data_IF_925774469757
#
_entry.id   IF_925774469757
#
_cell.length_a   1.000
_cell.length_b   1.000
_cell.length_c   1.000
_cell.angle_alpha   90.00
_cell.angle_beta   90.00
_cell.angle_gamma   90.00
#
_symmetry.space_group_name_H-M   'P 1'
#
loop_
_entity.id
_entity.type
_entity.pdbx_description
1 polymer ?
#
# COMPACT_ATOMS: atom_id res chain seq x y z
N UNK A 1 4.33 7.92 4.59
CA UNK A 1 4.14 6.61 5.38
C UNK A 1 2.26 6.38 4.89
N UNK A 2 1.37 6.03 4.70
CA UNK A 2 0.06 5.45 5.12
C UNK A 2 -0.53 4.34 5.19
N UNK A 3 -1.00 5.13 6.94
CA UNK A 3 -1.58 4.06 7.88
C UNK A 3 -3.23 3.48 7.42
N UNK A 4 -3.02 2.50 8.12
CA UNK A 4 -4.04 1.16 7.83
C UNK A 4 -4.66 1.20 9.07
N UNK A 5 -6.03 0.10 9.56
CA UNK A 5 -6.00 -0.28 10.68
C UNK A 5 -5.84 -1.98 10.78
N UNK A 6 -5.98 -2.49 9.64
CA UNK A 6 -6.15 -4.09 9.07
C UNK A 6 -6.93 -4.48 9.91
N UNK A 7 -7.05 -5.82 9.83
CA UNK A 7 -7.67 -6.68 10.61
C UNK A 7 -8.64 -6.66 11.69
N UNK A 8 -8.13 -5.57 12.75
CA UNK A 8 -8.62 -5.33 13.93
C UNK A 8 -9.36 -3.47 13.58
N UNK A 9 -10.45 -3.86 13.08
CA UNK A 9 -10.83 -2.91 13.06
C UNK A 9 -11.82 -1.85 13.90
N UNK A 10 -12.46 -3.13 15.01
CA UNK A 10 -13.19 -3.20 16.21
C UNK A 10 -12.61 -2.02 17.48
N UNK A 11 -11.17 -2.74 17.85
CA UNK A 11 -10.30 -2.28 19.04
C UNK A 11 -9.98 -0.70 18.60
N UNK A 12 -9.05 -1.04 16.99
CA UNK A 12 -8.67 -0.02 16.58
C UNK A 12 -9.26 0.92 16.32
N UNK A 13 -9.26 2.38 15.94
CA UNK A 13 -10.21 2.86 15.36
C UNK A 13 -9.73 4.26 14.32
N UNK A 14 -10.71 4.58 13.65
CA UNK A 14 -10.20 5.48 12.42
C UNK A 14 -9.64 6.86 13.32
N UNK A 15 -10.09 7.09 14.35
CA UNK A 15 -9.76 8.46 15.42
C UNK A 15 -8.40 8.28 16.03
N UNK A 16 -7.99 7.24 16.31
CA UNK A 16 -6.97 6.64 16.49
C UNK A 16 -5.78 6.57 15.35
N UNK A 17 -6.00 6.47 14.12
CA UNK A 17 -5.32 6.19 13.06
C UNK A 17 -4.94 7.59 13.09
N UNK A 18 -5.85 8.34 12.84
CA UNK A 18 -5.80 10.27 12.46
C UNK A 18 -5.08 10.51 13.51
N UNK A 19 -5.05 10.41 14.72
CA UNK A 19 -4.19 10.99 15.59
C UNK A 19 -2.79 10.24 15.52
N UNK A 20 -2.69 9.09 15.08
CA UNK A 20 -1.11 8.22 14.88
C UNK A 20 -0.34 9.29 13.62
N UNK A 21 -1.40 9.77 13.05
CA UNK A 21 -0.86 9.82 11.63
C UNK A 21 0.06 11.36 11.82
N UNK A 22 -1.20 12.35 12.69
CA UNK A 22 -0.89 13.22 12.83
C UNK A 22 0.77 13.60 13.49
N UNK A 23 1.06 12.28 14.62
CA UNK A 23 2.20 12.86 15.75
C UNK A 23 3.05 12.05 14.92
N UNK A 24 3.11 11.11 13.68
CA UNK A 24 4.17 10.84 12.65
C UNK A 24 4.27 12.13 11.81
N UNK A 25 3.90 12.99 11.49
CA UNK A 25 4.05 14.18 11.01
C UNK A 25 5.02 15.00 11.93
N UNK A 26 4.52 15.16 13.17
CA UNK A 26 4.99 15.90 14.33
C UNK A 26 7.03 15.51 14.45
N UNK A 27 6.59 14.70 13.85
CA UNK A 27 7.80 13.92 14.37
C UNK A 27 8.76 14.21 12.67
N UNK A 28 8.26 14.51 11.64
CA UNK A 28 8.80 15.18 10.62
C UNK A 28 8.81 13.47 9.32
N UNK A 29 7.53 12.87 9.10
CA UNK A 29 7.75 11.76 8.67
C UNK A 29 6.58 12.66 7.68
N UNK A 30 6.67 12.32 6.65
CA UNK A 30 5.36 12.34 5.53
C UNK A 30 4.38 11.91 5.93
N UNK A 31 3.09 11.99 6.36
CA UNK A 31 2.31 10.36 6.34
C UNK A 31 0.27 10.93 6.09
N UNK A 32 -0.12 10.11 5.90
CA UNK A 32 -1.24 9.95 5.21
C UNK A 32 -2.18 8.70 5.86
N UNK A 33 -3.53 8.47 5.90
CA UNK A 33 -4.18 7.18 6.13
C UNK A 33 -5.64 6.75 5.76
N UNK A 34 -5.80 5.57 5.58
CA UNK A 34 -6.96 5.54 4.88
C UNK A 34 -8.06 5.42 5.72
N UNK A 35 -9.41 5.64 5.37
CA UNK A 35 -10.63 5.21 6.59
C UNK A 35 -11.33 4.20 6.80
N UNK A 36 -11.77 3.28 6.96
CA UNK A 36 -12.43 2.10 7.44
C UNK A 36 -11.40 0.93 8.00
N UNK A 37 -11.79 -0.12 7.50
CA UNK A 37 -10.59 -1.27 7.79
C UNK A 37 -11.00 -2.80 6.88
N UNK A 38 -11.20 -3.74 7.35
CA UNK A 38 -11.33 -5.14 6.94
C UNK A 38 -12.52 -4.95 6.15
N UNK A 39 -13.52 -4.48 7.42
CA UNK A 39 -14.84 -4.87 7.34
C UNK A 39 -16.20 -3.72 6.52
N UNK A 40 -16.91 -4.60 6.28
CA UNK A 40 -18.30 -3.74 5.60
C UNK A 40 -19.05 -3.93 6.60
N UNK A 41 -19.97 -2.73 7.18
CA UNK A 41 -19.66 -0.78 7.03
C UNK A 41 -18.19 -0.76 7.19
N UNK A 42 -17.81 -0.02 6.62
CA UNK A 42 -16.52 0.55 7.21
C UNK A 42 -16.87 1.35 8.67
N UNK A 43 -15.51 1.35 9.26
CA UNK A 43 -15.28 2.27 10.63
C UNK A 43 -14.77 3.79 9.73
N UNK A 44 -15.78 4.94 10.03
CA UNK A 44 -15.70 6.27 10.20
C UNK A 44 -15.84 7.25 11.22
N UNK A 45 -14.96 8.30 10.82
CA UNK A 45 -15.62 8.99 12.04
C UNK A 45 -16.42 10.42 11.67
N UNK A 46 -16.78 9.93 10.06
CA UNK A 46 -17.74 11.72 9.51
C UNK A 46 -19.12 11.13 9.84
N UNK A 47 -19.20 9.26 9.99
CA UNK A 47 -20.01 8.85 9.50
C UNK A 47 -20.40 8.58 8.02
N UNK A 48 -20.00 8.80 7.05
CA UNK A 48 -19.57 7.87 5.48
C UNK A 48 -18.08 7.89 5.57
N UNK A 49 -17.49 7.09 4.01
CA UNK A 49 -16.18 6.93 3.60
C UNK A 49 -15.92 8.65 3.15
N UNK A 50 -17.33 9.17 2.16
CA UNK A 50 -16.81 10.26 1.47
C UNK A 50 -16.80 11.64 2.30
N UNK A 51 -17.49 11.42 3.06
CA UNK A 51 -16.98 12.72 4.75
C UNK A 51 -15.73 12.80 4.81
N UNK A 52 -15.76 11.24 5.10
CA UNK A 52 -13.94 11.35 5.82
C UNK A 52 -13.12 11.83 5.28
N UNK A 53 -12.91 11.46 4.09
CA UNK A 53 -12.21 11.84 2.86
C UNK A 53 -11.78 13.12 2.38
N UNK A 54 -13.12 14.04 2.36
CA UNK A 54 -13.63 15.28 2.07
C UNK A 54 -12.89 16.36 3.25
N UNK A 55 -13.46 15.73 4.40
CA UNK A 55 -13.28 16.72 5.48
C UNK A 55 -12.25 16.30 6.34
N UNK A 56 -11.10 15.44 6.44
CA UNK A 56 -10.11 15.23 6.91
C UNK A 56 -8.99 14.93 6.35
N UNK A 57 -7.75 16.00 6.76
CA UNK A 57 -6.68 16.10 5.95
C UNK A 57 -5.85 15.33 5.12
N UNK A 58 -5.48 14.11 6.02
CA UNK A 58 -4.55 13.41 5.96
C UNK A 58 -5.26 11.96 5.81
N UNK A 59 -7.03 11.68 5.59
CA UNK A 59 -7.64 11.03 5.04
C UNK A 59 -7.64 11.28 3.51
N UNK A 60 -6.90 10.11 2.51
CA UNK A 60 -6.68 10.15 1.22
C UNK A 60 -8.02 9.12 0.50
N UNK A 61 -8.16 7.89 1.16
CA UNK A 61 -9.36 7.25 0.55
C UNK A 61 -9.88 6.28 1.42
N UNK A 62 -10.01 4.82 0.73
CA UNK A 62 -10.80 3.78 1.86
C UNK A 62 -9.74 2.77 1.91
N UNK A 63 -9.70 1.85 2.86
CA UNK A 63 -8.87 0.67 3.30
C UNK A 63 -8.31 0.35 4.64
N UNK A 64 -7.87 -0.54 4.74
CA UNK A 64 -7.72 -1.74 3.74
C UNK A 64 -9.05 -2.41 3.71
N UNK A 65 -9.92 -2.50 2.40
CA UNK A 65 -10.81 -3.14 2.70
C UNK A 65 -10.70 -4.48 2.48
N UNK A 66 -10.99 -5.96 2.57
CA UNK A 66 -10.47 -7.48 2.65
C UNK A 66 -11.42 -7.83 1.50
N UNK A 67 -11.23 -7.88 0.59
CA UNK A 67 -11.48 -8.77 -0.25
C UNK A 67 -11.29 -10.47 -0.71
N UNK A 68 -11.41 -11.52 -1.22
CA UNK A 68 -10.90 -13.14 -0.76
C UNK A 68 -10.15 -13.57 -0.08
N UNK A 69 -10.64 -12.94 1.22
CA UNK A 69 -10.40 -13.55 2.52
C UNK A 69 -11.21 -14.41 3.35
N UNK A 70 -10.88 -15.49 3.88
CA UNK A 70 -12.02 -15.66 5.23
C UNK A 70 -12.31 -14.82 6.20
N UNK A 71 -11.04 -13.88 6.36
CA UNK A 71 -11.40 -12.82 7.75
C UNK A 71 -12.16 -11.88 7.27
N UNK A 72 -12.57 -11.26 5.63
CA UNK A 72 -13.33 -10.51 5.21
C UNK A 72 -14.29 -10.44 5.69
N UNK A 73 -15.16 -9.64 5.90
CA UNK A 73 -17.11 -9.53 5.50
C UNK A 73 -18.04 -9.78 3.98
N UNK A 74 -17.23 -10.58 3.53
CA UNK A 74 -17.76 -10.80 2.00
C UNK A 74 -18.20 -9.83 1.57
N UNK A 75 -18.12 -8.82 1.04
CA UNK A 75 -18.97 -7.29 0.49
C UNK A 75 -19.07 -8.27 -0.63
N UNK A 76 -20.61 -7.64 -0.67
CA UNK A 76 -20.99 -8.03 -1.97
C UNK A 76 -20.77 -7.19 -3.01
N UNK A 77 -21.55 -7.24 -4.56
CA UNK A 77 -20.67 -6.36 -5.40
C UNK A 77 -21.74 -5.06 -5.12
N UNK A 78 -22.73 -5.00 -4.63
CA UNK A 78 -23.40 -3.19 -4.10
C UNK A 78 -22.72 -2.59 -3.20
N UNK A 79 -21.90 -3.32 -2.41
CA UNK A 79 -21.50 -2.72 -1.02
C UNK A 79 -20.07 -2.16 -2.27
N UNK A 80 -19.35 -2.79 -2.70
CA UNK A 80 -17.85 -2.59 -3.06
C UNK A 80 -17.95 -1.28 -4.40
N UNK A 81 -19.27 -1.60 -5.22
CA UNK A 81 -19.48 -0.71 -6.08
C UNK A 81 -19.61 0.87 -5.24
N UNK A 82 -20.84 0.68 -4.46
CA UNK A 82 -20.98 1.34 -3.75
C UNK A 82 -19.85 2.80 -2.89
N UNK A 83 -19.03 1.69 -1.92
CA UNK A 83 -18.04 2.23 -1.06
C UNK A 83 -16.71 2.96 -2.16
N UNK A 84 -16.21 2.42 -3.90
CA UNK A 84 -15.39 2.54 -4.35
C UNK A 84 -16.12 4.28 -5.52
N UNK A 85 -17.71 4.32 -4.95
CA UNK A 85 -17.95 5.28 -5.39
C UNK A 85 -17.77 6.29 -4.87
N UNK A 86 -18.18 5.90 -3.77
CA UNK A 86 -18.01 7.48 -2.34
C UNK A 86 -16.66 7.58 -2.54
N UNK A 87 -15.98 6.93 -2.59
CA UNK A 87 -14.28 7.34 -2.47
C UNK A 87 -13.90 8.14 -3.80
N UNK A 88 -14.18 7.61 -4.81
CA UNK A 88 -13.95 8.49 -6.10
C UNK A 88 -14.23 9.71 -6.22
N UNK A 89 -15.95 9.55 -5.88
CA UNK A 89 -16.44 11.15 -5.55
C UNK A 89 -15.73 11.97 -4.81
N UNK A 90 -15.30 11.86 -3.45
CA UNK A 90 -14.66 12.12 -2.45
C UNK A 90 -13.25 12.80 -3.37
N UNK A 91 -12.21 12.19 -3.81
CA UNK A 91 -11.24 12.39 -4.06
C UNK A 91 -11.35 13.43 -5.60
N UNK A 92 -12.33 13.32 -6.11
CA UNK A 92 -12.74 14.30 -7.42
C UNK A 92 -13.02 15.67 -6.61
N UNK A 93 -13.67 15.37 -5.56
CA UNK A 93 -14.49 16.78 -4.76
C UNK A 93 -12.99 17.38 -3.66
N UNK A 94 -12.01 16.77 -3.47
CA UNK A 94 -10.73 17.26 -2.38
C UNK A 94 -9.60 17.10 -3.04
N UNK A 95 -9.92 16.70 -4.60
CA UNK A 95 -8.38 16.19 -5.25
C UNK A 95 -7.52 15.08 -4.64
N UNK A 96 -7.84 14.34 -3.84
CA UNK A 96 -6.76 13.30 -2.88
C UNK A 96 -7.39 11.92 -3.95
N UNK A 97 -6.62 11.26 -3.60
CA UNK A 97 -6.73 9.66 -4.70
C UNK A 97 -7.90 9.53 -4.49
N UNK A 98 -8.68 9.09 -3.70
CA UNK A 98 -10.31 8.55 -3.81
C UNK A 98 -10.36 7.06 -4.37
N UNK A 99 -9.21 6.91 -3.26
CA UNK A 99 -9.53 4.79 -4.34
C UNK A 99 -9.80 3.99 -3.01
N UNK A 100 -10.02 2.84 -3.67
CA UNK A 100 -10.58 1.73 -2.25
C UNK A 100 -9.05 1.08 -2.40
N UNK A 101 -8.24 0.58 -1.44
CA UNK A 101 -7.06 -0.01 -0.99
C UNK A 101 -7.98 -1.17 -0.70
N UNK A 102 -7.41 -2.52 -1.36
CA UNK A 102 -8.18 -3.86 -1.12
C UNK A 102 -7.04 -4.90 -0.50
N UNK A 103 -7.33 -5.15 0.93
CA UNK A 103 -6.57 -6.61 0.84
C UNK A 103 -7.22 -7.68 0.20
N UNK A 104 -5.87 -8.12 -0.32
CA UNK A 104 -6.24 -9.68 -1.46
C UNK A 104 -5.83 -10.52 0.11
N UNK A 105 -6.64 -11.46 0.19
CA UNK A 105 -6.43 -12.98 0.70
C UNK A 105 -5.93 -13.88 0.33
N UNK A 106 -5.93 -15.11 0.31
CA UNK A 106 -5.70 -16.30 0.07
C UNK A 106 -6.75 -16.98 -0.65
N UNK A 107 -8.01 -16.33 -0.27
CA UNK A 107 -9.14 -17.17 -0.84
C UNK A 107 -9.26 -17.08 -2.73
N UNK A 108 -9.70 -18.10 -3.15
CA UNK A 108 -9.89 -18.90 -4.92
C UNK A 108 -10.06 -17.84 -5.67
N UNK A 109 -11.40 -16.91 -4.97
CA UNK A 109 -11.84 -16.02 -5.91
C UNK A 109 -11.33 -14.71 -6.58
N UNK A 110 -10.11 -14.25 -5.76
CA UNK A 110 -8.83 -13.23 -5.96
C UNK A 110 -9.55 -12.16 -6.44
N UNK A 111 -9.41 -11.31 -7.76
CA UNK A 111 -10.25 -10.61 -8.23
C UNK A 111 -11.38 -10.15 -9.07
N UNK A 112 -12.31 -11.32 -8.94
CA UNK A 112 -13.47 -11.75 -9.17
C UNK A 112 -14.26 -10.29 -9.36
N UNK A 113 -14.58 -10.09 -7.58
CA UNK A 113 -15.27 -9.01 -7.63
C UNK A 113 -14.69 -7.27 -8.29
N UNK A 114 -13.84 -7.50 -8.32
CA UNK A 114 -13.28 -6.28 -9.07
C UNK A 114 -13.42 -6.18 -9.93
N UNK A 115 -13.26 -7.36 -11.11
CA UNK A 115 -13.50 -7.18 -12.33
C UNK A 115 -15.02 -7.13 -13.12
N UNK A 116 -16.08 -7.76 -11.54
CA UNK A 116 -17.17 -7.53 -11.95
C UNK A 116 -17.81 -5.92 -11.94
N UNK A 117 -17.00 -5.47 -10.87
CA UNK A 117 -17.76 -4.02 -10.72
C UNK A 117 -17.50 -3.12 -11.72
N UNK A 118 -15.68 -3.27 -12.43
CA UNK A 118 -15.20 -2.53 -13.17
C UNK A 118 -15.95 -2.98 -14.66
N UNK A 119 -16.28 -4.43 -14.78
CA UNK A 119 -17.48 -4.50 -15.76
C UNK A 119 -18.73 -3.78 -16.11
N UNK A 120 -19.33 -4.02 -14.48
CA UNK A 120 -20.91 -3.53 -14.93
C UNK A 120 -21.23 -2.27 -14.15
N UNK A 121 -20.13 -0.97 -14.12
CA UNK A 121 -20.24 0.09 -13.31
C UNK A 121 -18.89 0.86 -14.66
N UNK A 122 -19.31 2.33 -14.54
CA UNK A 122 -18.60 3.21 -14.82
C UNK A 122 -17.31 3.98 -14.58
N UNK A 123 -16.93 3.17 -13.00
CA UNK A 123 -16.07 2.98 -12.05
C UNK A 123 -14.72 2.81 -12.77
N UNK A 124 -13.35 3.99 -12.73
CA UNK A 124 -12.60 3.91 -13.42
C UNK A 124 -11.44 2.79 -12.90
N UNK A 125 -11.18 1.77 -13.30
CA UNK A 125 -9.89 1.11 -12.86
C UNK A 125 -8.82 1.65 -11.66
N UNK A 126 -8.23 2.72 -12.01
CA UNK A 126 -7.67 3.36 -11.04
C UNK A 126 -8.30 3.74 -10.06
N UNK A 127 -9.84 4.20 -9.71
CA UNK A 127 -10.06 3.85 -7.73
C UNK A 127 -10.18 2.05 -7.37
N UNK A 128 -9.48 1.21 -8.05
CA UNK A 128 -9.26 -0.06 -7.23
C UNK A 128 -7.46 0.05 -6.63
N UNK A 129 -7.23 -0.26 -6.14
CA UNK A 129 -5.91 -0.72 -5.39
C UNK A 129 -5.52 -2.31 -4.59
N UNK A 130 -5.74 -3.18 -5.20
CA UNK A 130 -5.50 -4.29 -4.61
C UNK A 130 -4.05 -4.43 -4.32
N UNK A 131 -3.67 -4.62 -3.10
CA UNK A 131 -2.71 -5.02 -2.39
C UNK A 131 -2.25 -6.79 -2.10
N UNK A 132 -1.05 -6.92 -2.12
CA UNK A 132 -0.78 -8.38 -1.77
C UNK A 132 -1.01 -9.35 -2.64
N UNK A 133 -0.77 -8.75 -4.22
CA UNK A 133 -1.46 -9.92 -5.37
C UNK A 133 -0.04 -10.75 -5.84
N UNK A 134 1.04 -10.24 -4.91
CA UNK A 134 2.03 -11.19 -5.31
C UNK A 134 2.31 -12.69 -4.11
N UNK A 135 1.54 -12.64 -3.37
CA UNK A 135 0.88 -14.13 -2.36
C UNK A 135 0.73 -15.33 -2.75
N UNK A 136 0.08 -14.83 -3.89
CA UNK A 136 -0.61 -16.11 -5.09
C UNK A 136 0.30 -15.67 -6.25
N UNK A 137 0.71 -17.64 -6.98
CA UNK A 137 1.00 -17.03 -8.53
C UNK A 137 0.08 -16.44 -9.04
N UNK A 138 -1.39 -17.29 -8.79
CA UNK A 138 -2.26 -17.22 -9.72
C UNK A 138 -3.10 -15.64 -9.58
N UNK A 139 -3.20 -15.02 -8.84
CA UNK A 139 -3.53 -13.76 -7.99
C UNK A 139 -3.01 -12.82 -8.39
N UNK A 140 -1.36 -13.17 -8.96
CA UNK A 140 -0.57 -12.30 -9.69
C UNK A 140 -1.19 -11.73 -11.22
N UNK A 141 -1.11 -13.42 -11.61
CA UNK A 141 -1.49 -13.46 -13.47
C UNK A 141 -3.17 -12.27 -13.09
N UNK A 142 -3.91 -12.55 -12.24
CA UNK A 142 -5.08 -11.70 -12.44
C UNK A 142 -4.90 -10.55 -12.36
N UNK A 143 -4.31 -10.11 -11.36
CA UNK A 143 -3.68 -8.61 -11.05
C UNK A 143 -2.56 -8.14 -12.59
N UNK A 144 -1.95 -8.61 -13.34
CA UNK A 144 -1.43 -8.34 -14.61
C UNK A 144 -1.95 -8.08 -15.60
N UNK A 145 -3.26 -9.27 -15.74
CA UNK A 145 -4.46 -8.41 -16.39
C UNK A 145 -5.28 -7.39 -16.16
N UNK A 146 -5.80 -7.20 -14.95
CA UNK A 146 -6.18 -5.84 -14.59
C UNK A 146 -4.99 -4.62 -14.32
N UNK A 147 -4.10 -4.83 -14.49
CA UNK A 147 -3.38 -3.33 -14.55
C UNK A 147 -3.70 -2.89 -15.96
N UNK A 148 -3.77 -3.70 -17.08
CA UNK A 148 -4.04 -3.36 -18.21
C UNK A 148 -5.19 -1.94 -18.76
N UNK A 149 -6.25 -2.61 -17.61
CA UNK A 149 -7.04 -2.00 -17.42
C UNK A 149 -7.18 -0.41 -16.34
N UNK A 150 -6.11 0.34 -16.54
CA UNK A 150 -5.63 1.19 -15.56
C UNK A 150 -6.08 0.95 -13.97
N UNK A 151 -5.72 -0.34 -13.33
CA UNK A 151 -5.90 -0.69 -12.14
C UNK A 151 -4.09 -1.07 -11.85
N UNK A 152 -4.21 0.01 -10.26
CA UNK A 152 -3.01 0.26 -10.25
C UNK A 152 -2.61 -1.41 -8.95
N UNK A 153 -1.98 -2.05 -9.02
CA UNK A 153 -1.65 -3.25 -8.33
C UNK A 153 -0.44 -2.59 -7.98
N UNK A 154 -0.26 -3.49 -5.95
CA UNK A 154 0.49 -3.57 -4.82
C UNK A 154 1.46 -4.43 -5.12
N UNK A 155 2.68 -4.94 -5.23
CA UNK A 155 3.16 -5.89 -4.46
C UNK A 155 3.86 -5.52 -3.00
N UNK A 156 3.77 -6.95 -2.34
CA UNK A 156 4.20 -6.71 -1.11
C UNK A 156 5.57 -6.89 -0.73
N UNK A 157 6.11 -6.67 -0.16
CA UNK A 157 7.23 -7.09 0.51
C UNK A 157 8.06 -7.54 1.49
N UNK A 158 7.37 -8.91 1.79
CA UNK A 158 7.52 -9.68 2.38
C UNK A 158 8.12 -10.99 2.31
N UNK A 159 9.05 -11.68 3.07
CA UNK A 159 9.93 -12.98 2.84
C UNK A 159 8.84 -14.11 1.82
N UNK A 160 9.40 -14.64 1.66
CA UNK A 160 8.24 -15.92 0.50
C UNK A 160 9.71 -16.75 0.48
N UNK A 161 9.35 -18.42 1.49
CA UNK A 161 10.26 -19.86 1.58
C UNK A 161 10.00 -20.68 0.04
N UNK A 162 10.90 -21.77 0.15
CA UNK A 162 11.03 -22.27 -1.03
C UNK A 162 10.17 -23.31 -0.77
N UNK A 163 9.34 -23.46 -1.86
CA UNK A 163 8.08 -23.73 -2.26
C UNK A 163 7.12 -23.38 -2.00
N UNK A 164 7.10 -21.74 -1.62
CA UNK A 164 5.59 -21.51 -1.28
C UNK A 164 5.02 -21.04 -2.56
N UNK A 165 3.57 -20.99 -2.86
CA UNK A 165 2.81 -20.66 -3.89
C UNK A 165 2.82 -19.51 -4.07
N UNK A 166 3.90 -18.83 -3.83
CA UNK A 166 4.45 -16.66 -3.45
C UNK A 166 4.88 -16.58 -4.41
N UNK A 167 5.16 -15.37 -5.00
CA UNK A 167 5.89 -14.15 -5.37
C UNK A 167 7.06 -13.11 -4.69
N UNK A 168 8.12 -13.61 -4.32
CA UNK A 168 9.02 -11.77 -3.89
C UNK A 168 8.54 -11.26 -4.53
N UNK A 169 8.89 -9.77 -3.78
CA UNK A 169 8.17 -8.67 -4.65
C UNK A 169 9.55 -8.20 -5.64
N UNK A 170 10.65 -8.71 -5.50
CA UNK A 170 11.80 -8.64 -6.43
C UNK A 170 10.97 -9.99 -7.84
N UNK A 171 10.52 -10.66 -7.60
CA UNK A 171 10.64 -11.99 -8.31
C UNK A 171 9.13 -11.11 -9.12
N UNK A 172 8.33 -10.88 -8.55
CA UNK A 172 6.96 -10.13 -8.88
C UNK A 172 7.26 -9.19 -9.66
N UNK A 173 8.13 -8.19 -9.30
CA UNK A 173 8.53 -7.03 -10.20
C UNK A 173 8.83 -7.38 -11.57
N UNK A 174 9.90 -7.96 -11.50
CA UNK A 174 10.63 -8.41 -12.48
C UNK A 174 9.81 -9.57 -13.60
N UNK A 175 8.92 -10.27 -13.29
CA UNK A 175 7.96 -11.06 -14.10
C UNK A 175 6.77 -10.14 -14.67
N UNK A 176 6.34 -8.70 -13.84
CA UNK A 176 5.61 -7.72 -14.31
C UNK A 176 5.99 -7.04 -15.78
N UNK A 177 7.27 -6.74 -15.36
CA UNK A 177 8.07 -6.29 -16.70
C UNK A 177 8.34 -7.19 -17.92
N UNK A 178 8.77 -8.47 -17.02
CA UNK A 178 8.80 -9.28 -18.70
C UNK A 178 7.60 -9.50 -19.08
N UNK A 179 6.56 -9.47 -18.71
CA UNK A 179 4.89 -9.45 -19.10
C UNK A 179 4.26 -8.09 -20.03
N UNK A 180 5.20 -7.51 -20.58
CA UNK A 180 4.72 -5.91 -20.44
C UNK A 180 3.74 -5.38 -19.90
N UNK A 181 3.43 -5.23 -18.78
CA UNK A 181 2.56 -4.64 -17.93
C UNK A 181 2.55 -2.99 -18.01
N UNK A 182 1.81 -2.56 -17.92
CA UNK A 182 2.11 -0.67 -17.83
C UNK A 182 2.81 -0.45 -16.45
N UNK A 183 4.30 -0.37 -16.38
CA UNK A 183 5.23 0.10 -15.67
C UNK A 183 4.81 1.12 -14.42
N UNK A 184 4.10 2.34 -15.07
CA UNK A 184 3.18 3.56 -13.97
C UNK A 184 1.76 2.74 -13.18
N UNK A 185 1.65 1.20 -13.07
CA UNK A 185 0.44 0.95 -12.80
C UNK A 185 0.94 -0.27 -11.89
N UNK A 186 2.19 0.10 -11.13
CA UNK A 186 2.59 -0.91 -10.36
C UNK A 186 3.69 -0.06 -8.95
N UNK A 187 2.93 -0.43 -7.83
CA UNK A 187 3.54 0.19 -6.76
C UNK A 187 4.17 -1.41 -5.68
N UNK A 188 5.43 -0.97 -4.94
CA UNK A 188 5.65 -1.75 -4.12
C UNK A 188 5.21 -1.21 -2.44
N UNK A 189 4.99 -1.69 -1.87
CA UNK A 189 4.71 -1.71 0.17
C UNK A 189 5.14 -2.93 0.58
N UNK A 190 5.41 -2.62 1.82
CA UNK A 190 6.40 -3.11 3.16
C UNK A 190 5.47 -3.69 4.01
N UNK A 191 4.10 -3.00 3.78
CA UNK A 191 3.18 -4.03 4.83
C UNK A 191 3.72 -3.68 6.05
N UNK A 192 4.60 -2.35 6.70
CA UNK A 192 5.12 -2.61 7.88
C UNK A 192 4.12 -2.35 8.83
N UNK A 193 4.75 -3.45 9.95
CA UNK A 193 4.07 -3.58 10.78
C UNK A 193 2.75 -4.44 10.83
N UNK A 194 2.34 -5.13 9.97
CA UNK A 194 1.16 -6.14 9.56
C UNK A 194 2.03 -7.55 10.41
N UNK A 195 0.42 -7.95 10.55
CA UNK A 195 0.71 -9.22 11.29
C UNK A 195 0.98 -10.43 10.01
N UNK A 196 1.97 -11.38 10.23
CA UNK A 196 2.03 -12.36 9.35
C UNK A 196 1.57 -13.39 10.07
N UNK A 197 0.59 -13.90 10.51
CA UNK A 197 0.25 -15.67 11.11
C UNK A 197 0.11 -16.73 10.24
N UNK A 198 0.90 -17.61 11.10
CA UNK A 198 1.41 -19.04 10.54
C UNK A 198 0.18 -19.27 10.82
N UNK A 199 -0.32 -20.58 10.62
CA UNK A 199 -1.57 -21.38 10.77
C UNK A 199 -1.12 -23.09 10.61
N UNK A 200 -1.60 -23.82 11.13
CA UNK A 200 -1.49 -25.55 11.56
C UNK A 200 -2.55 -25.91 10.10
N UNK A 201 -2.61 -26.85 9.62
CA UNK A 201 -3.54 -28.01 8.86
C UNK A 201 -4.80 -27.74 9.78
N UNK A 202 -5.11 -27.73 10.91
CA UNK A 202 -6.04 -27.38 11.45
C UNK A 202 -6.96 -25.99 12.09
N UNK A 203 -6.25 -25.13 11.08
CA UNK A 203 -6.60 -23.53 11.38
C UNK A 203 -6.15 -23.07 12.95
N UNK A 204 -4.97 -23.38 13.32
CA UNK A 204 -4.87 -22.90 14.62
C UNK A 204 -3.41 -22.25 14.45
N UNK A 205 -3.82 -20.91 14.57
CA UNK A 205 -2.06 -20.74 14.94
C UNK A 205 -0.64 -20.23 15.56
N UNK A 206 -0.02 -21.15 15.17
CA UNK A 206 1.63 -21.49 15.44
C UNK A 206 2.35 -20.58 15.77
N UNK A 207 2.67 -19.62 14.68
CA UNK A 207 3.35 -18.32 14.86
C UNK A 207 2.50 -17.25 14.66
N UNK A 208 3.02 -16.11 15.30
CA UNK A 208 3.15 -14.44 14.79
C UNK A 208 4.32 -13.75 14.33
N UNK A 209 4.50 -13.50 12.92
CA UNK A 209 5.14 -12.15 12.86
C UNK A 209 4.82 -11.39 12.66
N UNK A 210 5.64 -9.95 12.20
CA UNK A 210 5.11 -8.74 12.05
C UNK A 210 5.95 -8.44 10.72
N UNK A 211 5.66 -8.05 9.27
CA UNK A 211 6.26 -7.58 8.55
C UNK A 211 7.16 -5.83 8.68
N UNK A 212 8.24 -5.69 8.63
CA UNK A 212 9.12 -4.93 8.48
C UNK A 212 9.30 -4.17 7.43
N UNK A 213 9.38 -2.65 7.41
CA UNK A 213 9.46 -1.64 6.65
C UNK A 213 10.81 -1.53 5.84
N UNK A 214 11.61 -2.14 6.50
CA UNK A 214 13.20 -2.72 6.01
C UNK A 214 13.05 -3.39 4.42
N UNK A 215 11.92 -4.59 4.48
CA UNK A 215 11.55 -5.00 3.24
C UNK A 215 11.41 -4.27 1.92
N UNK A 216 10.80 -2.92 2.01
CA UNK A 216 11.13 -1.86 0.52
C UNK A 216 12.81 -1.79 0.33
N UNK A 217 13.64 -1.41 1.26
CA UNK A 217 15.11 -1.26 0.69
C UNK A 217 15.97 -2.60 0.74
N UNK A 218 15.28 -3.73 1.22
CA UNK A 218 15.79 -5.10 0.69
C UNK A 218 15.64 -5.54 -0.55
N UNK A 219 13.98 -5.23 -1.09
CA UNK A 219 13.46 -5.23 -2.26
C UNK A 219 14.45 -4.55 -3.02
N UNK A 220 14.46 -3.27 -3.17
CA UNK A 220 15.50 -2.54 -3.92
C UNK A 220 16.94 -3.37 -4.34
N UNK A 221 17.46 -3.15 -2.86
CA UNK A 221 19.02 -3.70 -3.04
C UNK A 221 18.96 -5.54 -4.01
N UNK A 222 18.16 -5.80 -3.60
CA UNK A 222 17.76 -7.25 -4.77
C UNK A 222 17.99 -6.97 -6.31
N UNK A 223 17.20 -5.97 -6.27
CA UNK A 223 16.75 -5.89 -7.86
C UNK A 223 18.12 -5.19 -8.55
N UNK A 224 18.57 -4.17 -7.80
CA UNK A 224 19.77 -3.47 -8.11
C UNK A 224 21.22 -4.94 -8.07
N UNK A 225 21.04 -5.48 -7.06
CA UNK A 225 22.31 -6.53 -6.99
C UNK A 225 22.37 -7.87 -8.18
N UNK A 226 20.95 -7.76 -8.64
CA UNK A 226 20.32 -8.45 -9.80
C UNK A 226 20.95 -7.97 -11.38
N UNK A 227 21.41 -6.82 -11.06
CA UNK A 227 21.39 -5.69 -12.18
C UNK A 227 20.19 -5.27 -12.93
N UNK A 228 19.36 -5.08 -12.29
CA UNK A 228 18.32 -4.13 -12.70
C UNK A 228 18.81 -2.02 -12.44
N UNK A 229 18.45 -1.09 -13.51
CA UNK A 229 18.86 -0.07 -13.46
C UNK A 229 17.96 0.70 -11.98
N UNK A 230 18.60 1.70 -11.57
CA UNK A 230 17.95 2.21 -10.31
C UNK A 230 16.54 2.90 -10.66
N UNK A 231 16.69 3.74 -12.26
CA UNK A 231 15.85 4.48 -12.50
C UNK A 231 14.73 3.53 -13.01
N UNK A 232 15.05 2.39 -13.50
CA UNK A 232 13.17 1.38 -13.51
C UNK A 232 13.11 1.19 -12.94
N UNK A 233 13.65 0.64 -11.72
CA UNK A 233 13.18 0.04 -10.12
C UNK A 233 12.13 0.71 -9.48
N UNK A 234 13.19 2.22 -9.58
CA UNK A 234 12.68 3.13 -8.59
C UNK A 234 11.18 3.63 -8.37
N UNK A 235 10.77 4.35 -9.82
CA UNK A 235 9.14 4.43 -10.00
C UNK A 235 8.73 3.76 -9.18
N UNK A 236 8.20 2.20 -9.02
CA UNK A 236 7.10 1.85 -8.31
C UNK A 236 7.35 1.88 -6.65
N UNK A 237 8.43 2.11 -6.43
CA UNK A 237 8.17 3.02 -4.69
C UNK A 237 8.36 4.24 -4.62
N UNK A 238 8.71 5.26 -5.49
CA UNK A 238 8.02 6.87 -5.29
C UNK A 238 7.54 7.45 -6.41
N UNK A 239 7.57 7.66 -7.46
CA UNK A 239 6.58 8.54 -8.03
C UNK A 239 5.47 7.77 -8.68
N UNK A 240 5.75 6.11 -8.82
CA UNK A 240 4.50 5.95 -9.37
C UNK A 240 3.54 5.81 -7.76
N UNK A 241 3.76 5.50 -6.89
CA UNK A 241 2.78 5.89 -5.59
C UNK A 241 2.72 7.43 -5.33
N UNK A 242 3.67 8.41 -5.34
CA UNK A 242 3.16 9.73 -5.64
C UNK A 242 1.99 10.22 -6.34
N UNK A 243 2.13 9.79 -7.43
CA UNK A 243 1.51 10.40 -8.66
C UNK A 243 -0.28 9.25 -8.57
N UNK A 244 -0.18 8.18 -8.14
CA UNK A 244 -1.42 7.52 -7.53
C UNK A 244 -2.09 8.08 -6.81
N UNK A 245 -1.84 8.04 -5.58
CA UNK A 245 -2.35 8.76 -4.24
C UNK A 245 -1.56 10.36 -4.23
N UNK A 246 -1.39 10.86 -5.44
CA UNK A 246 -1.69 12.30 -5.70
C UNK A 246 -1.09 13.01 -4.46
N UNK A 247 0.10 12.76 -3.68
CA UNK A 247 0.74 13.08 -3.44
C UNK A 247 1.46 14.49 -3.59
N UNK A 248 1.02 15.82 -3.51
CA UNK A 248 2.03 16.90 -4.13
C UNK A 248 3.10 17.06 -3.51
N UNK A 249 3.90 17.47 -4.29
CA UNK A 249 5.66 17.49 -3.99
C UNK A 249 6.31 16.34 -3.63
N UNK A 250 5.80 15.04 -3.75
CA UNK A 250 6.36 13.60 -3.21
C UNK A 250 7.12 12.85 -4.65
N UNK A 251 7.81 11.93 -4.59
CA UNK A 251 8.33 11.11 -5.60
C UNK A 251 9.23 11.31 -6.68
N UNK A 252 9.61 12.66 -6.32
CA UNK A 252 10.85 13.11 -7.32
C UNK A 252 11.61 14.33 -6.62
N UNK A 253 12.78 14.27 -7.58
CA UNK A 253 13.88 15.21 -7.06
C UNK A 253 13.69 16.78 -8.31
N UNK A 254 12.58 17.82 -7.92
CA UNK A 254 12.90 18.56 -9.12
C UNK A 254 12.84 20.67 -7.83
N UNK A 255 12.72 20.93 -8.62
CA UNK A 255 12.32 22.51 -7.60
C UNK A 255 10.84 22.76 -7.06
N UNK A 256 11.06 22.94 -5.76
CA UNK A 256 9.46 23.37 -5.32
C UNK A 256 8.98 21.87 -5.16
N UNK A 257 9.55 20.71 -5.12
CA UNK A 257 9.21 19.42 -4.27
C UNK A 257 9.67 19.55 -2.95
N UNK A 258 9.14 18.66 -2.34
CA UNK A 258 9.77 18.18 -0.72
C UNK A 258 10.93 17.76 -0.88
N UNK A 259 12.07 18.12 0.29
CA UNK A 259 13.42 17.71 0.26
C UNK A 259 13.40 16.45 0.97
N UNK A 260 12.22 15.35 0.54
CA UNK A 260 12.48 14.11 0.89
C UNK A 260 13.82 13.59 0.42
N UNK A 261 14.65 12.75 0.43
CA UNK A 261 15.92 12.51 -0.12
C UNK A 261 16.60 10.98 0.94
N UNK A 262 17.31 10.07 -0.12
CA UNK A 262 17.44 8.86 0.30
C UNK A 262 18.73 8.96 -0.03
N UNK A 263 20.07 8.66 0.23
CA UNK A 263 21.23 8.34 0.05
C UNK A 263 21.86 6.80 -0.12
N UNK A 264 22.27 6.65 -1.18
CA UNK A 264 22.44 5.11 -1.25
C UNK A 264 23.97 5.00 -1.35
N UNK A 265 24.72 3.96 -0.71
CA UNK A 265 26.13 3.04 -0.85
C UNK A 265 26.10 2.59 -2.28
N UNK A 266 26.93 2.63 -2.59
CA UNK A 266 27.42 1.44 -3.71
C UNK A 266 26.72 0.19 -4.13
N UNK A 267 26.34 -0.13 -3.02
CA UNK A 267 26.07 -1.99 -2.59
C UNK A 267 24.29 -1.39 -2.60
N UNK A 268 23.68 -0.05 -2.91
CA UNK A 268 22.13 0.17 -2.86
C UNK A 268 21.53 0.11 -1.24
N UNK A 269 22.81 -0.27 -0.15
CA UNK A 269 22.09 0.02 1.04
C UNK A 269 21.88 2.12 1.59
N UNK A 270 20.95 1.90 2.50
CA UNK A 270 20.59 3.10 2.86
C UNK A 270 21.44 3.66 3.52
N UNK A 271 22.00 4.83 3.53
CA UNK A 271 23.46 5.63 4.45
C UNK A 271 22.63 7.02 4.79
N UNK A 272 21.83 7.64 4.25
CA UNK A 272 21.52 8.90 4.76
C UNK A 272 19.50 8.99 4.57
N UNK A 273 19.04 9.54 5.22
CA UNK A 273 17.86 10.02 4.97
C UNK A 273 17.09 11.47 5.57
N UNK A 274 16.47 12.08 4.29
CA UNK A 274 16.11 13.40 4.63
C UNK A 274 14.43 13.63 4.48
N UNK A 275 13.87 13.63 5.11
CA UNK A 275 12.73 14.04 5.17
C UNK A 275 11.93 15.38 5.48
N UNK A 276 11.45 16.50 4.39
CA UNK A 276 11.04 17.54 4.56
C UNK A 276 12.36 18.78 4.80
N UNK A 277 13.15 18.34 4.15
CA UNK A 277 14.57 18.97 4.52
C UNK A 277 15.44 18.82 5.92
N UNK A 278 14.63 17.97 6.71
CA UNK A 278 15.39 17.43 7.88
C UNK A 278 16.27 16.35 7.62
N UNK A 279 17.60 16.04 8.18
CA UNK A 279 18.47 14.84 8.05
C UNK A 279 17.44 13.96 9.40
N UNK A 280 17.15 12.43 9.11
CA UNK A 280 16.45 11.66 10.18
C UNK A 280 17.53 10.62 10.49
N UNK A 281 18.09 10.15 9.11
CA UNK A 281 19.33 9.17 9.30
C UNK A 281 20.59 9.43 8.66
N UNK A 282 21.76 9.79 9.28
CA UNK A 282 23.12 10.20 8.91
C UNK A 282 24.03 8.64 9.21
N UNK A 283 25.17 8.30 7.86
CA UNK A 283 26.02 7.52 8.16
C UNK A 283 25.34 6.43 8.65
N UNK A 284 24.20 5.75 8.65
CA UNK A 284 23.36 4.61 8.71
C UNK A 284 22.63 5.06 9.94
N UNK A 285 22.94 5.79 10.62
CA UNK A 285 22.52 6.18 12.09
C UNK A 285 21.28 6.96 12.04
N UNK A 286 20.47 6.62 13.06
CA UNK A 286 19.26 7.68 13.23
C UNK A 286 20.16 8.83 13.89
N UNK A 287 19.60 10.48 13.53
CA UNK A 287 20.38 11.72 14.54
C UNK A 287 18.99 12.53 14.98
N UNK A 288 17.71 12.12 14.53
CA UNK A 288 16.12 12.83 15.17
C UNK A 288 15.93 11.28 16.31
N UNK A 289 15.45 11.89 17.23
CA UNK A 289 14.86 10.84 18.37
C UNK A 289 13.35 11.18 18.64
N UNK A 290 12.77 10.03 18.50
CA UNK A 290 10.97 10.39 19.06
C UNK A 290 10.80 11.01 20.29
N UNK A 291 9.90 11.66 21.12
CA UNK A 291 9.75 12.53 21.83
C UNK A 291 10.32 11.68 23.31
N UNK A 292 9.81 10.03 23.48
CA UNK A 292 9.91 9.63 24.26
C UNK A 292 11.59 8.78 24.16
N UNK A 293 12.16 8.95 23.36
CA UNK A 293 13.53 8.15 22.71
C UNK A 293 14.79 8.56 23.47
N UNK A 294 15.38 8.12 24.09
CA UNK A 294 16.94 8.59 24.96
C UNK A 294 17.94 8.36 24.53
#
# INVERSE_FOLDING_TARGET
>A
VVGLLGTDDETRTTGGLVARTRALREEGLSAWCWTGGYHVPPTTLTGTVRGDIVNIDCIIGLGELAVSDHRSSQPSFDELARLASEAHVAGLLSRKAGVVHLHLGDGERGLSLVRRVLGETELPGRVFHPTHVNRRKELFEEACELSRENVVIDLTAFPVEEGENAWSAADAWERFHDRQCPAANLTVSSDGGGCLPVFDDNGNMVKMDFATSAGLAETLQELLRRGHELEVVLPAMTSNVANYLRLPGKGKIEPGSDADLVCLDGAGRVRHVMAGGSWMVQDGSPVVKGTFER
#
